data_IF_109199444133
#
_entry.id   IF_109199444133
#
_cell.length_a   1.000
_cell.length_b   1.000
_cell.length_c   1.000
_cell.angle_alpha   90.00
_cell.angle_beta   90.00
_cell.angle_gamma   90.00
#
_symmetry.space_group_name_H-M   'P 1'
#
loop_
_entity.id
_entity.type
_entity.pdbx_description
1 polymer ?
#
# COMPACT_ATOMS: atom_id res chain seq x y z
N UNK A 1 -41.57 51.35 2.53
CA UNK A 1 -40.33 51.12 3.60
C UNK A 1 -39.94 49.83 4.24
N UNK A 2 -40.92 49.73 5.44
CA UNK A 2 -40.78 49.00 6.17
C UNK A 2 -41.16 47.02 6.09
N UNK A 3 -42.22 47.15 5.11
CA UNK A 3 -42.40 46.29 5.03
C UNK A 3 -41.56 45.32 3.86
N UNK A 4 -40.79 45.98 3.54
CA UNK A 4 -40.02 45.36 2.50
C UNK A 4 -38.61 44.90 3.86
N UNK A 5 -38.24 45.64 4.65
CA UNK A 5 -37.20 45.28 5.13
C UNK A 5 -37.52 44.06 6.09
N UNK A 6 -38.71 43.79 6.54
CA UNK A 6 -39.43 42.30 7.20
C UNK A 6 -39.44 41.34 6.39
N UNK A 7 -39.30 41.66 4.83
CA UNK A 7 -39.03 40.33 4.08
C UNK A 7 -37.95 40.00 3.78
N UNK A 8 -37.20 40.96 3.63
CA UNK A 8 -36.08 40.49 3.66
C UNK A 8 -35.16 40.05 4.76
N UNK A 9 -35.26 40.43 6.00
CA UNK A 9 -34.74 40.09 7.13
C UNK A 9 -35.74 38.36 7.27
N UNK A 10 -36.84 38.06 7.07
CA UNK A 10 -37.36 36.63 7.01
C UNK A 10 -36.75 36.23 5.91
N UNK A 11 -36.36 36.54 4.98
CA UNK A 11 -35.62 35.48 3.99
C UNK A 11 -34.49 34.91 4.70
N UNK A 12 -33.60 35.75 5.24
CA UNK A 12 -32.53 35.71 5.67
C UNK A 12 -32.44 34.81 6.51
N UNK A 13 -33.26 35.01 7.82
CA UNK A 13 -33.55 34.08 9.06
C UNK A 13 -34.12 32.37 8.04
N UNK A 14 -34.92 32.23 7.16
CA UNK A 14 -35.06 31.14 6.53
C UNK A 14 -33.80 30.59 5.75
N UNK A 15 -33.41 31.32 5.39
CA UNK A 15 -32.21 30.41 4.38
C UNK A 15 -31.05 29.93 5.39
N UNK A 16 -31.06 30.71 6.89
CA UNK A 16 -29.90 30.22 7.93
C UNK A 16 -30.37 29.21 8.08
N UNK A 17 -31.54 29.30 8.29
CA UNK A 17 -32.30 27.66 9.02
C UNK A 17 -32.50 26.84 8.04
N UNK A 18 -32.84 26.79 6.97
CA UNK A 18 -32.60 25.60 5.92
C UNK A 18 -31.19 25.29 6.12
N UNK A 19 -30.15 26.40 5.40
CA UNK A 19 -28.58 26.07 5.58
C UNK A 19 -27.79 25.21 6.68
N UNK A 20 -28.73 25.38 7.78
CA UNK A 20 -28.40 24.97 9.37
C UNK A 20 -29.21 23.64 9.07
N UNK A 21 -30.17 23.08 8.95
CA UNK A 21 -30.86 22.10 8.79
C UNK A 21 -30.08 20.74 7.59
N UNK A 22 -29.69 21.41 6.59
CA UNK A 22 -28.93 20.83 5.46
C UNK A 22 -27.61 20.70 6.20
N UNK A 23 -26.57 21.22 6.82
CA UNK A 23 -25.67 20.96 7.54
C UNK A 23 -25.68 19.81 8.60
N UNK A 24 -26.74 19.67 9.47
CA UNK A 24 -27.30 18.70 10.39
C UNK A 24 -27.44 17.75 9.60
N UNK A 25 -27.95 17.72 8.38
CA UNK A 25 -28.41 16.38 7.38
C UNK A 25 -27.08 15.85 6.86
N UNK A 26 -26.23 16.74 6.33
CA UNK A 26 -24.84 16.54 6.36
C UNK A 26 -24.11 15.86 7.12
N UNK A 27 -24.32 15.97 8.54
CA UNK A 27 -23.71 15.69 9.70
C UNK A 27 -24.16 14.32 10.20
N UNK A 28 -25.12 14.09 9.73
CA UNK A 28 -26.08 12.43 10.53
C UNK A 28 -25.30 11.76 8.78
N UNK A 29 -24.78 12.11 8.27
CA UNK A 29 -24.56 11.21 6.66
C UNK A 29 -23.01 11.25 6.88
N UNK A 30 -22.23 11.79 8.32
CA UNK A 30 -20.78 10.86 8.26
C UNK A 30 -21.01 9.14 8.18
N UNK A 31 -20.42 8.48 7.00
CA UNK A 31 -20.87 7.17 7.57
C UNK A 31 -20.22 6.52 8.78
N UNK A 32 -20.90 5.93 9.61
CA UNK A 32 -20.75 5.21 10.93
C UNK A 32 -19.99 4.23 10.39
N UNK A 33 -18.13 4.01 10.91
CA UNK A 33 -17.48 2.90 10.60
C UNK A 33 -17.68 1.98 11.75
N UNK A 34 -19.14 1.34 11.77
CA UNK A 34 -19.66 0.71 12.83
C UNK A 34 -18.61 -0.63 13.00
N UNK A 35 -17.89 -1.21 11.99
CA UNK A 35 -17.13 -2.32 12.92
C UNK A 35 -15.76 -1.84 12.01
N UNK A 36 -15.15 -0.78 12.46
CA UNK A 36 -13.66 -0.39 12.41
C UNK A 36 -12.97 -0.72 11.38
N UNK A 37 -13.72 -0.56 10.17
CA UNK A 37 -13.12 -1.16 8.81
C UNK A 37 -11.80 -0.36 8.10
N UNK A 38 -12.02 0.91 8.18
CA UNK A 38 -11.35 1.50 7.81
C UNK A 38 -9.65 1.42 8.82
N UNK A 39 -9.90 1.53 10.18
CA UNK A 39 -8.69 0.90 10.67
C UNK A 39 -8.03 -0.37 10.59
N UNK A 40 -9.26 -1.52 9.88
CA UNK A 40 -8.40 -2.91 9.80
C UNK A 40 -8.14 -2.55 8.28
N UNK A 41 -8.79 -1.71 7.35
CA UNK A 41 -7.76 -1.29 6.06
C UNK A 41 -6.71 -0.98 5.90
N UNK A 42 -6.25 0.00 6.91
CA UNK A 42 -5.37 0.85 7.29
C UNK A 42 -4.01 -0.24 7.95
N UNK A 43 -4.20 -0.96 8.48
CA UNK A 43 -3.46 -2.26 9.92
C UNK A 43 -2.90 -3.48 8.09
N UNK A 44 -3.90 -3.52 7.58
CA UNK A 44 -4.01 -4.71 6.41
C UNK A 44 -2.95 -4.51 5.25
N UNK A 45 -3.18 -3.07 5.11
CA UNK A 45 -2.58 -2.22 3.69
C UNK A 45 -1.37 -1.94 4.41
N UNK A 46 -0.78 -1.55 5.44
CA UNK A 46 0.80 -1.66 5.82
C UNK A 46 0.74 -2.94 6.47
N UNK A 47 0.44 -3.93 7.01
CA UNK A 47 1.22 -5.28 6.58
C UNK A 47 1.63 -5.45 5.88
N UNK A 48 0.40 -6.01 4.55
CA UNK A 48 0.47 -6.22 3.31
C UNK A 48 1.58 -5.82 2.37
N UNK A 49 2.09 -4.37 2.15
CA UNK A 49 2.93 -3.68 1.59
C UNK A 49 4.32 -3.98 1.93
N UNK A 50 4.53 -3.85 3.36
CA UNK A 50 5.70 -3.91 3.69
C UNK A 50 6.72 -5.20 3.93
N UNK A 51 5.71 -6.04 4.35
CA UNK A 51 6.46 -7.67 4.53
C UNK A 51 7.30 -8.43 3.59
N UNK A 52 6.65 -8.17 1.75
CA UNK A 52 7.76 -8.59 0.91
C UNK A 52 8.97 -7.54 0.55
N UNK A 53 8.62 -6.57 1.41
CA UNK A 53 9.59 -5.24 0.46
C UNK A 53 11.09 -5.66 2.20
N UNK A 54 10.18 -5.40 3.08
CA UNK A 54 11.05 -5.35 4.56
C UNK A 54 11.95 -6.66 4.09
N UNK A 55 11.39 -7.88 4.22
CA UNK A 55 11.92 -9.35 3.38
C UNK A 55 13.45 -9.05 2.49
N UNK A 56 13.22 -8.61 1.68
CA UNK A 56 13.91 -8.29 0.32
C UNK A 56 15.14 -7.18 0.58
N UNK A 57 14.78 -6.27 1.56
CA UNK A 57 15.38 -5.32 1.97
C UNK A 57 16.25 -5.79 2.87
N UNK A 58 16.24 -6.48 3.51
CA UNK A 58 16.83 -7.27 4.87
C UNK A 58 17.91 -8.08 3.88
N UNK A 59 17.12 -9.21 2.83
CA UNK A 59 18.24 -10.24 2.56
C UNK A 59 19.50 -9.62 1.94
N UNK A 60 19.14 -8.36 1.45
CA UNK A 60 20.23 -7.88 0.44
C UNK A 60 21.17 -7.06 1.11
N UNK A 61 20.55 -6.46 2.55
CA UNK A 61 21.46 -5.82 3.51
C UNK A 61 22.34 -6.68 3.85
N UNK A 62 21.82 -7.75 4.60
CA UNK A 62 22.32 -8.88 5.06
C UNK A 62 23.61 -9.19 3.87
N UNK A 63 23.07 -9.22 2.80
CA UNK A 63 24.02 -10.21 1.63
C UNK A 63 25.32 -9.17 1.51
N UNK A 64 24.71 -7.80 1.27
CA UNK A 64 25.79 -6.91 1.17
C UNK A 64 26.41 -6.82 2.34
N UNK A 65 26.41 -6.13 3.49
CA UNK A 65 27.20 -6.66 4.44
C UNK A 65 28.59 -7.62 4.38
N UNK A 66 28.03 -8.83 3.99
CA UNK A 66 28.85 -10.13 3.69
C UNK A 66 30.35 -9.64 2.64
N UNK A 67 29.58 -9.38 1.32
CA UNK A 67 30.62 -8.65 0.02
C UNK A 67 31.47 -7.54 0.76
N UNK A 68 30.81 -6.99 1.68
CA UNK A 68 31.97 -5.87 1.71
C UNK A 68 33.54 -5.87 2.02
N UNK A 69 33.83 -6.91 2.44
CA UNK A 69 35.12 -7.02 2.93
C UNK A 69 35.59 -7.98 1.72
N UNK A 70 35.98 -8.10 0.45
CA UNK A 70 36.42 -8.75 -0.13
C UNK A 70 36.22 -8.44 -1.79
N UNK A 71 36.63 -8.26 -2.53
CA UNK A 71 37.16 -8.96 -4.23
C UNK A 71 37.83 -7.31 -4.81
N UNK A 72 39.22 -7.41 -5.45
CA UNK A 72 40.26 -7.02 -6.65
C UNK A 72 39.21 -7.58 -7.52
N UNK A 73 39.35 -6.31 -8.60
CA UNK A 73 38.87 -6.50 -10.31
C UNK A 73 39.09 -7.80 -11.06
N UNK A 74 37.39 -8.42 -11.41
CA UNK A 74 38.12 -9.84 -12.73
C UNK A 74 36.65 -9.96 -12.71
N UNK A 75 35.68 -10.40 -11.45
CA UNK A 75 34.43 -10.41 -11.30
C UNK A 75 33.46 -9.41 -11.79
N UNK A 76 33.89 -8.17 -12.43
CA UNK A 76 32.56 -7.36 -12.53
C UNK A 76 31.29 -7.73 -13.09
N UNK A 77 31.30 -8.42 -14.18
CA UNK A 77 30.51 -8.19 -15.22
C UNK A 77 29.30 -9.65 -14.66
N UNK A 78 29.61 -10.20 -14.02
CA UNK A 78 28.44 -11.36 -13.15
C UNK A 78 27.97 -10.49 -12.06
N UNK A 79 29.13 -9.63 -11.32
CA UNK A 79 28.39 -9.25 -9.67
C UNK A 79 27.76 -8.06 -10.91
N UNK A 80 28.07 -7.44 -11.20
CA UNK A 80 26.69 -6.42 -11.70
C UNK A 80 25.33 -7.33 -12.24
N UNK A 81 25.35 -7.99 -12.50
CA UNK A 81 24.26 -8.77 -12.99
C UNK A 81 23.63 -9.11 -11.55
N UNK A 82 24.24 -9.73 -10.87
CA UNK A 82 23.19 -9.83 -9.23
C UNK A 82 23.27 -9.04 -8.73
N UNK A 83 24.40 -7.76 -8.23
CA UNK A 83 24.03 -6.48 -7.59
C UNK A 83 22.97 -6.11 -8.10
N UNK A 84 22.78 -5.99 -9.35
CA UNK A 84 21.33 -4.76 -9.75
C UNK A 84 20.34 -5.89 -9.76
N UNK A 85 20.90 -7.05 -9.76
CA UNK A 85 18.74 -8.24 -10.24
C UNK A 85 18.03 -7.36 -9.14
N UNK A 86 18.50 -7.33 -7.42
CA UNK A 86 17.31 -6.96 -6.46
C UNK A 86 16.62 -5.66 -6.66
N UNK A 87 17.93 -4.62 -6.71
CA UNK A 87 17.05 -3.03 -6.73
C UNK A 87 16.45 -2.73 -8.38
N UNK A 88 16.33 -3.63 -9.25
CA UNK A 88 15.94 -3.59 -11.09
C UNK A 88 14.80 -3.97 -10.54
N UNK A 89 15.28 -5.71 -10.64
CA UNK A 89 13.85 -6.49 -10.15
C UNK A 89 12.75 -5.96 -9.21
N UNK A 90 13.10 -6.11 -7.89
CA UNK A 90 12.66 -5.84 -6.92
C UNK A 90 11.78 -4.37 -6.61
N UNK A 91 12.57 -3.28 -6.31
CA UNK A 91 12.36 -2.21 -6.68
C UNK A 91 11.78 -1.74 -7.94
N UNK A 92 12.49 -1.33 -8.74
CA UNK A 92 12.00 -0.47 -9.76
C UNK A 92 10.98 -1.10 -10.78
N UNK A 93 11.11 -2.48 -10.97
CA UNK A 93 10.20 -3.25 -11.96
C UNK A 93 9.07 -2.95 -11.30
N UNK A 94 8.99 -3.40 -9.77
CA UNK A 94 7.94 -3.38 -9.19
C UNK A 94 7.15 -2.10 -9.21
N UNK A 95 7.55 -0.48 -8.90
CA UNK A 95 7.47 0.32 -8.71
C UNK A 95 6.89 0.49 -9.96
N UNK A 96 7.26 0.75 -11.19
CA UNK A 96 6.99 0.71 -12.80
C UNK A 96 5.48 -0.08 -12.91
N UNK A 97 5.73 -1.52 -12.68
CA UNK A 97 4.44 -2.29 -12.41
C UNK A 97 3.07 -1.82 -11.86
N UNK A 98 3.36 -1.08 -10.71
CA UNK A 98 2.65 -0.68 -9.88
C UNK A 98 1.83 0.74 -10.05
N UNK A 99 2.99 1.82 -11.05
CA UNK A 99 2.55 2.54 -11.97
C UNK A 99 1.54 2.37 -13.32
N UNK A 100 1.60 0.94 -13.36
CA UNK A 100 0.85 0.87 -14.61
C UNK A 100 -0.50 0.74 -13.87
N UNK A 101 -0.37 -0.38 -12.74
CA UNK A 101 -1.83 -0.36 -11.54
C UNK A 101 -2.59 0.63 -11.47
N UNK A 102 -2.09 1.77 -10.87
CA UNK A 102 -2.51 2.89 -10.91
C UNK A 102 -3.45 3.30 -11.94
N UNK A 103 -2.64 3.48 -13.28
CA UNK A 103 -3.01 3.96 -14.53
C UNK A 103 -4.32 3.51 -15.05
N UNK A 104 -4.29 1.67 -15.12
CA UNK A 104 -5.45 1.25 -15.28
C UNK A 104 -6.54 1.15 -14.08
N UNK A 105 -6.30 1.67 -12.70
CA UNK A 105 -7.74 1.82 -11.47
C UNK A 105 -8.13 2.95 -12.46
N UNK A 106 -7.38 4.10 -12.25
CA UNK A 106 -7.97 5.22 -12.67
C UNK A 106 -9.34 5.58 -14.22
N UNK A 107 -8.74 4.39 -15.24
CA UNK A 107 -9.39 4.07 -16.67
C UNK A 107 -10.44 3.06 -16.27
N UNK A 108 -10.61 2.22 -15.33
CA UNK A 108 -11.72 1.63 -14.83
C UNK A 108 -12.68 2.02 -13.88
N UNK A 109 -12.54 2.95 -12.85
CA UNK A 109 -13.35 3.29 -11.66
C UNK A 109 -14.14 2.33 -11.06
N UNK A 110 -13.87 1.22 -10.86
CA UNK A 110 -14.74 0.36 -10.35
C UNK A 110 -14.34 0.36 -8.89
N UNK A 111 -15.42 0.54 -8.08
CA UNK A 111 -15.96 1.18 -6.62
C UNK A 111 -15.88 -0.62 -6.28
N UNK A 112 -15.26 -1.07 -4.99
CA UNK A 112 -15.61 -2.07 -4.69
C UNK A 112 -16.11 -2.47 -3.24
N UNK A 113 -16.67 -2.79 -2.68
CA UNK A 113 -16.88 -2.77 -1.16
C UNK A 113 -15.93 -3.34 -0.40
N UNK A 114 -15.55 -2.13 0.82
CA UNK A 114 -14.25 -2.24 1.60
C UNK A 114 -14.11 -3.91 2.88
N UNK A 115 -15.77 -4.55 2.76
CA UNK A 115 -15.47 -6.07 3.07
C UNK A 115 -14.53 -6.86 2.55
N UNK A 116 -15.15 -6.86 1.12
CA UNK A 116 -14.54 -7.47 0.06
C UNK A 116 -12.99 -7.13 -0.43
N UNK A 117 -12.62 -5.68 -0.54
CA UNK A 117 -11.16 -5.24 -0.62
C UNK A 117 -10.39 -5.68 0.48
N UNK A 118 -10.86 -5.66 1.92
CA UNK A 118 -10.23 -6.45 3.09
C UNK A 118 -10.07 -7.85 2.59
N UNK A 119 -11.23 -8.76 2.52
CA UNK A 119 -10.84 -10.06 2.08
C UNK A 119 -10.14 -10.41 1.09
N UNK A 120 -9.41 -9.37 -0.18
CA UNK A 120 -9.29 -9.86 -1.13
C UNK A 120 -7.37 -9.57 -0.68
N UNK A 121 -7.24 -8.69 0.51
CA UNK A 121 -6.13 -7.86 0.67
C UNK A 121 -5.21 -9.35 1.19
N UNK A 122 -6.51 -9.81 2.49
CA UNK A 122 -5.91 -10.94 3.30
C UNK A 122 -5.39 -12.04 2.63
N UNK A 123 -6.28 -12.51 1.21
CA UNK A 123 -5.75 -13.61 0.55
C UNK A 123 -4.94 -13.52 -0.72
N UNK A 124 -4.71 -12.36 -0.67
CA UNK A 124 -3.50 -11.41 -1.43
C UNK A 124 -2.05 -11.86 -0.56
N UNK A 125 -2.29 -11.72 0.99
CA UNK A 125 -0.91 -11.67 1.94
C UNK A 125 -1.19 -13.28 1.95
N UNK A 126 -1.71 -14.03 1.96
CA UNK A 126 -1.97 -15.53 2.51
C UNK A 126 -0.85 -16.37 0.89
N UNK A 127 -1.22 -15.39 0.09
CA UNK A 127 -0.79 -16.35 -1.24
C UNK A 127 0.86 -15.99 -1.83
N UNK A 128 0.65 -14.47 -1.52
CA UNK A 128 1.98 -13.95 -2.27
C UNK A 128 2.78 -14.39 -1.20
N UNK A 129 2.82 -14.28 -0.02
CA UNK A 129 4.40 -13.96 1.07
C UNK A 129 4.70 -15.41 0.84
N UNK A 130 4.14 -16.60 0.78
CA UNK A 130 4.63 -17.82 0.67
C UNK A 130 5.56 -18.06 -0.45
N UNK A 131 4.42 -17.98 -1.56
CA UNK A 131 4.89 -17.98 -2.83
C UNK A 131 6.31 -17.00 -3.12
N UNK A 132 6.38 -15.70 -2.42
CA UNK A 132 7.95 -15.29 -2.46
C UNK A 132 8.78 -15.64 -1.52
N UNK A 133 8.36 -16.78 -0.70
CA UNK A 133 9.53 -17.31 0.44
C UNK A 133 10.31 -18.46 -0.59
N UNK A 134 9.37 -18.75 -0.80
CA UNK A 134 10.07 -20.57 -1.54
C UNK A 134 10.72 -19.67 -2.82
N UNK A 135 10.94 -18.51 -3.13
CA UNK A 135 11.63 -17.79 -4.64
C UNK A 135 13.20 -18.38 -4.29
N UNK A 136 14.18 -18.41 -5.62
CA UNK A 136 15.13 -18.93 -5.15
C UNK A 136 16.21 -17.31 -4.66
N UNK A 137 15.70 -17.53 -3.48
CA UNK A 137 17.04 -16.20 -2.83
C UNK A 137 18.00 -16.82 -1.73
N UNK A 138 19.48 -16.51 -3.00
CA UNK A 138 20.35 -16.35 -1.98
C UNK A 138 21.18 -15.63 -1.09
N UNK A 139 22.10 -15.93 0.12
CA UNK A 139 22.24 -17.46 0.43
C UNK A 139 21.54 -18.23 1.04
N UNK A 140 21.11 -19.50 0.80
CA UNK A 140 20.61 -20.42 1.68
C UNK A 140 20.88 -21.32 2.52
N UNK A 141 21.06 -21.52 3.68
CA UNK A 141 20.86 -22.78 4.38
C UNK A 141 20.58 -23.97 4.61
N UNK A 142 19.42 -24.25 5.22
CA UNK A 142 18.22 -25.32 5.44
C UNK A 142 17.04 -25.19 4.54
N UNK A 143 16.47 -24.41 3.49
CA UNK A 143 15.37 -24.40 2.97
C UNK A 143 15.39 -24.90 1.73
N UNK A 144 14.47 -25.62 1.55
CA UNK A 144 14.17 -25.91 -0.64
C UNK A 144 13.44 -25.26 -1.43
N UNK A 145 14.28 -25.12 -2.59
CA UNK A 145 13.80 -23.99 -2.95
C UNK A 145 12.82 -24.69 -4.10
N UNK A 146 11.38 -24.23 -3.98
CA UNK A 146 10.31 -24.69 -4.81
C UNK A 146 10.20 -24.03 -6.29
N UNK A 147 11.06 -22.72 -6.39
CA UNK A 147 10.98 -21.77 -7.42
C UNK A 147 11.93 -21.65 -8.44
N UNK A 148 12.77 -22.52 -8.70
CA UNK A 148 14.21 -22.06 -8.97
C UNK A 148 14.10 -21.13 -9.95
N UNK A 149 13.17 -20.53 -10.83
CA UNK A 149 13.42 -19.68 -11.87
C UNK A 149 13.14 -18.20 -11.93
N UNK A 150 14.08 -18.00 -11.80
CA UNK A 150 13.82 -16.01 -11.96
C UNK A 150 12.90 -15.70 -12.51
N UNK A 151 12.58 -16.35 -13.31
CA UNK A 151 10.58 -15.73 -14.41
C UNK A 151 10.00 -15.90 -13.62
N UNK A 152 9.68 -16.77 -12.42
CA UNK A 152 8.66 -17.28 -11.74
C UNK A 152 8.40 -16.00 -10.85
N UNK A 153 9.75 -15.44 -10.21
CA UNK A 153 9.96 -14.45 -9.03
C UNK A 153 9.26 -13.29 -10.10
N UNK A 154 9.95 -13.48 -10.79
CA UNK A 154 9.28 -11.53 -11.69
C UNK A 154 8.18 -11.42 -12.06
N UNK A 155 7.28 -12.68 -12.35
CA UNK A 155 6.09 -13.19 -12.77
C UNK A 155 5.07 -12.74 -11.72
N UNK A 156 5.43 -13.32 -10.46
CA UNK A 156 5.04 -13.16 -8.84
C UNK A 156 4.80 -11.52 -8.73
N UNK A 157 5.77 -11.18 -8.57
CA UNK A 157 5.92 -9.59 -7.98
C UNK A 157 5.83 -9.03 -9.41
N UNK A 158 5.55 -8.81 -10.29
CA UNK A 158 4.68 -8.04 -11.32
C UNK A 158 3.15 -7.69 -10.70
N UNK A 159 2.88 -9.47 -10.42
CA UNK A 159 1.34 -9.63 -10.22
C UNK A 159 1.15 -8.80 -9.02
N UNK A 160 1.91 -9.22 -8.10
CA UNK A 160 1.74 -8.51 -6.58
C UNK A 160 1.83 -7.22 -6.57
N UNK A 161 3.02 -6.24 -7.28
CA UNK A 161 2.84 -4.74 -7.91
C UNK A 161 2.07 -4.59 -8.62
N UNK A 162 1.35 -4.70 -9.72
CA UNK A 162 0.23 -4.53 -10.38
C UNK A 162 -1.34 -3.98 -9.63
N UNK A 163 -1.48 -5.25 -8.66
CA UNK A 163 -2.41 -5.45 -7.86
C UNK A 163 -2.53 -4.52 -6.72
N UNK A 164 -1.35 -4.18 -5.89
CA UNK A 164 -1.09 -3.49 -5.54
C UNK A 164 -1.19 -1.76 -5.82
N UNK A 165 -0.81 -1.61 -6.51
CA UNK A 165 -0.74 -0.07 -7.40
C UNK A 165 -2.49 0.15 -7.87
N UNK A 166 -2.66 -0.94 -8.31
CA UNK A 166 -4.52 -0.84 -8.44
C UNK A 166 -5.42 -0.72 -7.50
N UNK A 167 -5.44 -1.60 -6.16
CA UNK A 167 -5.98 -0.71 -5.24
C UNK A 167 -5.51 0.06 -4.33
N UNK A 168 -4.46 0.34 -4.09
CA UNK A 168 -3.56 1.88 -3.25
C UNK A 168 -4.41 2.90 -4.39
N UNK A 169 -4.50 2.89 -5.09
CA UNK A 169 -5.05 4.11 -6.00
C UNK A 169 -6.65 4.15 -5.67
N UNK A 170 -7.23 2.67 -5.68
CA UNK A 170 -8.46 2.98 -5.55
C UNK A 170 -8.90 3.27 -3.81
N UNK A 171 -8.28 2.93 -3.10
CA UNK A 171 -7.92 3.74 -1.45
C UNK A 171 -8.29 5.18 -1.72
N UNK A 172 -7.07 5.62 -2.13
CA UNK A 172 -6.62 6.74 -2.18
C UNK A 172 -8.43 7.64 -3.02
N UNK A 173 -8.45 6.78 -3.94
CA UNK A 173 -9.94 7.90 -4.85
C UNK A 173 -11.11 8.27 -4.35
N UNK A 174 -11.79 6.80 -3.21
CA UNK A 174 -12.76 6.72 -2.57
C UNK A 174 -12.28 7.31 -1.26
N UNK A 175 -11.30 7.53 0.02
CA UNK A 175 -11.12 8.46 0.75
C UNK A 175 -11.01 10.01 0.68
N UNK A 176 -10.30 10.35 -0.92
CA UNK A 176 -10.79 11.70 -0.95
C UNK A 176 -12.40 12.20 -1.67
N UNK A 177 -12.81 11.21 -2.07
CA UNK A 177 -14.46 11.44 -1.92
C UNK A 177 -15.08 11.11 -0.50
N UNK A 178 -14.50 10.78 0.49
CA UNK A 178 -15.01 10.49 1.89
C UNK A 178 -14.84 11.56 2.65
N UNK A 179 -13.61 12.39 2.41
CA UNK A 179 -12.95 13.53 3.11
C UNK A 179 -13.26 14.90 3.08
N UNK A 180 -13.85 15.68 3.65
CA UNK A 180 -13.91 17.16 3.14
C UNK A 180 -12.22 17.65 3.22
N UNK A 181 -12.31 18.38 1.54
CA UNK A 181 -10.76 18.88 0.74
C UNK A 181 -10.04 19.13 1.86
N UNK A 182 -10.03 20.17 2.94
CA UNK A 182 -9.49 20.68 4.03
C UNK A 182 -8.94 19.98 4.96
N UNK A 183 -9.56 18.66 5.17
CA UNK A 183 -8.71 17.37 6.32
C UNK A 183 -7.84 16.49 5.31
N UNK A 184 -8.23 16.61 4.00
CA UNK A 184 -7.88 15.44 3.42
C UNK A 184 -6.26 15.19 3.36
N UNK A 185 -5.41 16.13 3.15
CA UNK A 185 -3.81 16.19 3.58
C UNK A 185 -3.56 15.63 5.03
N UNK A 186 -4.63 16.51 5.64
CA UNK A 186 -3.89 15.19 7.21
C UNK A 186 -4.35 13.68 7.16
N UNK A 187 -5.50 13.02 6.55
CA UNK A 187 -5.57 11.82 6.77
C UNK A 187 -4.99 11.04 5.68
N UNK A 188 -4.41 11.41 4.52
CA UNK A 188 -3.04 11.07 3.88
C UNK A 188 -1.54 11.23 4.66
N UNK A 189 -1.38 12.07 5.21
CA UNK A 189 -0.04 11.98 6.33
C UNK A 189 -0.41 10.87 7.65
N UNK A 190 -1.71 11.10 7.70
CA UNK A 190 -1.31 9.99 9.19
C UNK A 190 -1.61 8.36 8.78
N UNK A 191 -2.13 8.44 7.64
CA UNK A 191 -2.17 7.08 6.72
C UNK A 191 -0.91 6.57 6.70
N UNK A 192 -0.38 7.39 6.03
CA UNK A 192 1.26 6.96 5.32
C UNK A 192 2.12 6.84 7.05
N UNK A 193 2.18 7.46 7.80
CA UNK A 193 2.83 7.64 9.15
C UNK A 193 2.56 6.47 10.21
N UNK A 194 1.53 5.66 9.78
CA UNK A 194 0.57 4.70 10.34
C UNK A 194 1.19 3.35 9.55
N UNK A 195 1.27 3.74 8.55
CA UNK A 195 1.48 2.60 7.77
C UNK A 195 3.27 2.20 7.85
N UNK A 196 4.06 3.49 8.05
CA UNK A 196 5.27 3.47 7.75
C UNK A 196 6.05 2.94 9.30
N UNK A 197 4.90 2.69 10.53
CA UNK A 197 5.48 2.42 11.46
C UNK A 197 4.79 0.70 11.82
N UNK A 198 4.28 0.40 11.39
CA UNK A 198 3.93 -0.68 10.89
C UNK A 198 4.58 -1.19 10.00
N UNK A 199 5.14 -0.85 9.36
CA UNK A 199 6.30 -1.24 8.33
C UNK A 199 7.48 -1.67 9.00
N UNK A 200 8.02 -0.64 9.88
CA UNK A 200 8.83 -0.85 10.78
C UNK A 200 8.89 -1.83 11.92
N UNK A 201 7.84 -2.05 12.20
CA UNK A 201 7.31 -2.98 12.95
C UNK A 201 7.18 -4.73 12.99
N UNK A 202 7.59 -4.98 11.47
CA UNK A 202 7.66 -6.11 10.56
C UNK A 202 9.10 -6.19 10.39
N UNK A 203 10.27 -5.34 10.81
CA UNK A 203 11.42 -5.72 10.14
C UNK A 203 12.52 -7.10 11.20
N UNK A 204 11.24 -6.89 12.58
CA UNK A 204 12.31 -8.38 13.48
C UNK A 204 11.86 -9.82 12.56
N UNK A 205 10.69 -9.49 12.14
CA UNK A 205 10.08 -10.89 11.54
C UNK A 205 10.71 -11.55 9.82
N UNK A 206 10.93 -10.01 9.40
CA UNK A 206 11.83 -10.47 8.30
C UNK A 206 13.38 -10.77 7.97
N UNK A 207 13.60 -10.40 9.07
CA UNK A 207 15.01 -10.79 9.89
C UNK A 207 15.30 -12.32 10.40
N UNK A 208 14.24 -12.77 10.96
CA UNK A 208 13.89 -13.85 11.36
C UNK A 208 13.86 -15.12 10.37
N UNK A 209 12.58 -14.52 9.13
CA UNK A 209 12.51 -15.22 7.65
C UNK A 209 13.81 -15.55 7.07
N UNK A 210 15.21 -14.53 7.08
CA UNK A 210 16.06 -14.65 6.21
C UNK A 210 17.05 -15.62 7.08
N UNK A 211 16.68 -15.45 8.41
CA UNK A 211 17.63 -16.21 9.03
C UNK A 211 16.90 -18.18 8.78
N UNK A 212 16.18 -18.06 8.21
CA UNK A 212 15.20 -19.50 8.30
C UNK A 212 15.28 -19.94 6.89
N UNK A 213 16.22 -19.44 6.05
CA UNK A 213 16.44 -20.20 4.64
C UNK A 213 17.81 -20.51 4.44
#
# INVERSE_FOLDING_TARGET
MILELKRVSLCSIQSDKIDNKLREKWKEAEPRDRFYIVHVLFVLMGLMHFLPYTFFLTANAVSTWQVGLFVLSITILSIISDKYFVPVITFLFSDVIGLLGRIANNKLNVSINGYVLNIIMFIRMLIFIPLIYFCNALPRQHSSVLLPHDWQYITILGVFGFTNGYILNMIFLELGKLVEPEKLEAVFMVFMACSGVIGTAIIPTSIVAVELL
#
